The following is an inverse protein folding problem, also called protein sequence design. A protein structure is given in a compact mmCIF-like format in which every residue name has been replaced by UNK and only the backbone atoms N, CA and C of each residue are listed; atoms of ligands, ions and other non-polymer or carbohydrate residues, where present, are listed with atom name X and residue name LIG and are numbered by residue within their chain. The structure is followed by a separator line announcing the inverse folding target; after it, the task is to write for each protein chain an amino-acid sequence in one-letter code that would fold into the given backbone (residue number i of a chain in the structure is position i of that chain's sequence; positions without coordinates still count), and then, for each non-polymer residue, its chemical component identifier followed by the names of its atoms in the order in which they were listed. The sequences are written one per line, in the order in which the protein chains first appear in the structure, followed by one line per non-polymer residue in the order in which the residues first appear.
data_IF_888937960067
#
_entry.id   IF_888937960067
#
_cell.length_a   1.000
_cell.length_b   1.000
_cell.length_c   1.000
_cell.angle_alpha   90.00
_cell.angle_beta   90.00
_cell.angle_gamma   90.00
#
_symmetry.space_group_name_H-M   'P 1'
#
loop_
_entity.id
_entity.type
_entity.pdbx_description
1 polymer ?
#
# COMPACT_ATOMS: atom_id res chain seq x y z
N UNK A 1 -4.00 -17.70 -7.32
CA UNK A 1 -3.45 -19.10 -7.05
C UNK A 1 -3.62 -19.75 -5.77
N UNK A 2 -3.43 -19.09 -4.32
CA UNK A 2 -3.05 -19.37 -3.08
C UNK A 2 -5.12 -19.14 -2.32
N UNK A 3 -5.47 -18.31 -2.81
CA UNK A 3 -6.79 -18.36 -2.88
C UNK A 3 -7.80 -19.90 -3.63
N UNK A 4 -7.41 -20.42 -4.76
CA UNK A 4 -7.84 -21.64 -5.35
C UNK A 4 -7.85 -22.40 -5.05
N UNK A 5 -6.63 -23.08 -4.30
CA UNK A 5 -6.20 -23.66 -3.35
C UNK A 5 -6.50 -23.55 -2.32
N UNK A 6 -7.23 -23.40 -1.43
CA UNK A 6 -7.95 -22.78 -0.25
C UNK A 6 -9.41 -23.24 -0.60
N UNK A 7 -10.08 -22.41 -1.06
CA UNK A 7 -11.09 -23.15 -1.89
C UNK A 7 -11.71 -24.61 -2.47
N UNK A 8 -10.46 -24.61 -3.26
CA UNK A 8 -10.21 -26.35 -3.40
C UNK A 8 -10.07 -27.34 -2.22
N UNK A 9 -9.73 -26.90 -0.99
CA UNK A 9 -9.35 -27.51 -0.13
C UNK A 9 -8.34 -28.50 -0.26
N UNK A 10 -6.96 -27.91 -0.92
CA UNK A 10 -5.60 -28.18 -1.27
C UNK A 10 -4.58 -27.68 -0.67
N UNK A 11 -3.74 -28.79 0.32
CA UNK A 11 -2.43 -28.41 0.76
C UNK A 11 -1.47 -27.58 -0.49
N UNK A 12 -0.86 -26.59 0.90
CA UNK A 12 0.25 -25.78 -0.66
C UNK A 12 1.11 -25.85 0.06
N UNK A 13 2.51 -25.89 -0.85
CA UNK A 13 4.11 -25.66 -0.12
C UNK A 13 4.25 -24.60 -1.27
N UNK A 14 5.17 -23.40 -0.43
CA UNK A 14 5.27 -22.37 -0.89
C UNK A 14 7.01 -22.81 -0.82
N UNK A 15 7.27 -22.43 -1.84
CA UNK A 15 8.83 -22.24 -2.16
C UNK A 15 9.58 -21.64 -2.08
N UNK A 16 10.97 -20.77 -1.35
CA UNK A 16 11.28 -19.54 -2.22
C UNK A 16 12.16 -19.38 -0.38
N UNK A 17 13.29 -18.06 -1.27
CA UNK A 17 13.98 -17.97 -0.25
C UNK A 17 13.90 -16.99 1.60
N UNK A 18 14.29 -16.69 2.42
CA UNK A 18 13.86 -16.62 3.30
C UNK A 18 13.70 -14.96 3.29
N UNK A 19 12.81 -14.44 3.70
CA UNK A 19 12.63 -12.59 3.64
C UNK A 19 12.11 -12.68 2.46
N UNK A 20 12.04 -13.80 1.71
CA UNK A 20 10.60 -13.01 0.48
C UNK A 20 9.61 -12.70 0.07
N UNK A 21 8.69 -13.02 1.54
CA UNK A 21 7.08 -12.46 2.19
C UNK A 21 6.07 -13.47 2.02
N UNK A 22 6.68 -15.01 2.26
CA UNK A 22 5.39 -16.07 2.01
C UNK A 22 4.66 -16.29 2.84
N UNK A 23 4.79 -15.85 4.58
CA UNK A 23 4.08 -15.93 5.57
C UNK A 23 2.90 -14.82 5.45
N UNK A 24 3.58 -13.29 4.88
CA UNK A 24 3.01 -11.90 4.73
C UNK A 24 2.31 -12.10 3.52
N UNK A 25 2.33 -13.08 2.33
CA UNK A 25 1.23 -13.14 1.34
C UNK A 25 -0.15 -14.09 2.02
N UNK A 26 0.05 -14.94 3.00
CA UNK A 26 -0.60 -16.15 3.40
C UNK A 26 -1.37 -14.94 3.89
N UNK A 27 -1.12 -14.38 4.98
CA UNK A 27 -1.81 -13.32 6.05
C UNK A 27 -2.37 -12.73 5.30
N UNK A 28 -2.57 -11.87 3.97
CA UNK A 28 -2.92 -11.18 3.14
C UNK A 28 -4.17 -11.53 2.74
N UNK A 29 -4.26 -12.92 2.22
CA UNK A 29 -5.02 -13.87 1.71
C UNK A 29 -5.94 -14.25 2.77
N UNK A 30 -5.80 -14.50 3.96
CA UNK A 30 -6.39 -14.81 4.96
C UNK A 30 -7.60 -13.43 5.49
N UNK A 31 -7.11 -12.12 5.71
CA UNK A 31 -7.57 -10.85 5.61
C UNK A 31 -8.24 -10.77 4.17
N UNK A 32 -7.80 -10.44 3.48
CA UNK A 32 -8.59 -10.36 1.93
C UNK A 32 -10.04 -11.45 2.05
N UNK A 33 -10.27 -12.42 2.46
CA UNK A 33 -11.06 -13.56 2.62
C UNK A 33 -12.02 -13.46 4.38
N UNK A 34 -11.62 -12.64 4.91
CA UNK A 34 -12.04 -12.52 6.05
C UNK A 34 -12.20 -14.28 7.02
N UNK A 35 -11.15 -14.67 6.51
CA UNK A 35 -10.93 -16.22 7.63
C UNK A 35 -9.27 -15.90 8.70
N UNK A 36 -9.24 -16.66 9.40
CA UNK A 36 -8.42 -17.00 10.52
C UNK A 36 -6.70 -17.47 9.92
N UNK A 37 -6.11 -16.88 10.71
CA UNK A 37 -4.60 -17.68 10.08
C UNK A 37 -3.75 -18.09 11.51
N UNK A 38 -3.25 -19.00 11.79
CA UNK A 38 -2.27 -19.23 12.62
C UNK A 38 -0.86 -20.13 11.79
N UNK A 39 0.19 -19.54 12.35
CA UNK A 39 1.35 -19.84 12.23
C UNK A 39 2.56 -20.49 12.93
N UNK A 40 3.14 -21.17 13.03
CA UNK A 40 3.89 -22.27 13.13
C UNK A 40 5.25 -22.39 12.36
N UNK A 41 6.20 -22.09 13.69
CA UNK A 41 7.57 -22.24 13.04
C UNK A 41 7.87 -23.59 13.40
N UNK A 42 8.22 -24.32 12.73
CA UNK A 42 8.49 -25.58 12.51
C UNK A 42 9.74 -26.11 13.17
N UNK A 43 11.06 -25.39 12.86
CA UNK A 43 11.94 -24.86 13.70
C UNK A 43 12.22 -24.79 15.06
N UNK A 44 11.18 -24.35 15.65
CA UNK A 44 11.41 -24.01 17.14
C UNK A 44 10.35 -24.50 18.14
N UNK A 45 9.70 -25.71 17.56
CA UNK A 45 9.10 -26.90 17.95
C UNK A 45 9.84 -27.92 18.61
N UNK A 46 9.16 -27.86 19.91
CA UNK A 46 9.27 -29.76 20.15
C UNK A 46 7.99 -30.21 19.85
N UNK A 47 8.41 -31.98 20.16
CA UNK A 47 6.92 -32.83 19.56
C UNK A 47 5.51 -32.09 20.53
N UNK A 48 5.60 -32.10 22.13
CA UNK A 48 4.72 -31.33 22.60
C UNK A 48 4.05 -30.30 21.57
N UNK A 49 4.66 -29.61 21.30
CA UNK A 49 4.04 -28.09 21.12
C UNK A 49 2.74 -28.59 19.47
N UNK A 50 3.52 -29.42 19.00
CA UNK A 50 2.61 -29.90 17.69
C UNK A 50 1.87 -30.62 17.70
N UNK A 51 2.45 -32.27 18.57
CA UNK A 51 1.71 -33.28 18.64
C UNK A 51 0.59 -33.46 20.13
N UNK A 52 0.89 -32.59 20.88
CA UNK A 52 0.53 -32.65 22.15
C UNK A 52 0.97 -33.40 23.20
N UNK A 53 0.86 -33.25 24.57
CA UNK A 53 1.02 -34.25 25.25
C UNK A 53 0.49 -35.62 25.60
N UNK A 54 0.76 -36.80 26.22
CA UNK A 54 0.06 -38.15 26.37
C UNK A 54 -0.55 -37.69 27.88
N UNK A 55 -1.65 -38.08 27.87
CA UNK A 55 -2.75 -37.71 28.91
C UNK A 55 -3.61 -39.22 29.46
N UNK A 56 -3.27 -39.79 30.74
CA UNK A 56 -3.98 -41.18 30.42
C UNK A 56 -5.75 -40.41 31.22
N UNK A 57 -6.40 -41.41 30.14
CA UNK A 57 -8.27 -41.02 30.33
C UNK A 57 -8.75 -42.43 30.36
N UNK A 58 -9.56 -43.10 31.41
CA UNK A 58 -10.04 -44.21 31.10
C UNK A 58 -9.00 -45.21 31.12
N UNK A 59 -7.90 -45.23 32.06
CA UNK A 59 -6.85 -46.32 31.28
C UNK A 59 -6.26 -46.38 29.96
N UNK A 60 -6.00 -45.16 29.15
CA UNK A 60 -5.97 -45.19 27.88
C UNK A 60 -4.75 -44.21 27.22
N UNK A 61 -4.10 -44.30 26.66
CA UNK A 61 -3.49 -42.44 26.42
C UNK A 61 -4.23 -41.72 25.20
N UNK A 62 -4.08 -40.68 25.46
CA UNK A 62 -5.02 -39.90 24.76
C UNK A 62 -3.74 -38.84 24.53
N UNK A 63 -3.99 -37.83 23.42
CA UNK A 63 -2.86 -36.66 23.04
C UNK A 63 -4.15 -35.55 23.49
N UNK A 64 -3.42 -34.79 24.49
CA UNK A 64 -4.04 -33.41 24.74
C UNK A 64 -2.82 -32.47 23.92
N UNK A 65 -4.52 -31.94 22.60
CA UNK A 65 -4.18 -31.28 21.53
C UNK A 65 -3.96 -29.57 22.27
N UNK A 66 -2.46 -29.17 21.35
CA UNK A 66 -1.78 -27.67 22.05
C UNK A 66 -3.11 -26.80 21.72
N UNK A 67 -3.20 -25.86 22.27
CA UNK A 67 -4.36 -24.84 22.04
C UNK A 67 -4.24 -23.74 20.84
N UNK A 68 -2.76 -23.59 20.36
CA UNK A 68 -2.49 -23.20 19.28
C UNK A 68 -3.10 -23.91 18.24
N UNK A 69 -3.19 -25.06 17.80
CA UNK A 69 -3.97 -25.46 16.92
C UNK A 69 -5.78 -25.23 16.90
N UNK A 70 -5.95 -24.98 15.65
CA UNK A 70 -7.75 -24.52 15.34
C UNK A 70 -8.54 -26.12 15.72
N UNK A 71 -9.78 -25.34 17.05
CA UNK A 71 -10.36 -26.27 17.06
C UNK A 71 -11.69 -26.41 16.15
N UNK A 72 -12.33 -25.07 15.62
CA UNK A 72 -13.02 -24.82 14.89
C UNK A 72 -13.05 -23.44 13.92
N UNK A 73 -14.13 -23.16 12.81
CA UNK A 73 -14.04 -21.99 12.37
C UNK A 73 -13.28 -22.28 10.82
N UNK A 74 -13.14 -21.00 9.95
CA UNK A 74 -12.17 -21.49 8.78
C UNK A 74 -10.68 -20.05 9.12
N UNK A 75 -10.03 -20.88 8.58
CA UNK A 75 -8.38 -20.38 8.34
C UNK A 75 -7.33 -21.34 7.61
N UNK A 76 -6.05 -20.35 7.57
CA UNK A 76 -4.94 -21.05 7.22
C UNK A 76 -3.79 -21.61 8.25
N UNK A 77 -3.83 -22.81 7.98
CA UNK A 77 -2.73 -23.68 9.18
C UNK A 77 -1.37 -23.38 8.29
N UNK A 78 -0.22 -22.46 8.71
CA UNK A 78 0.63 -22.21 8.06
C UNK A 78 1.88 -23.20 8.84
N UNK A 79 2.69 -23.61 8.40
CA UNK A 79 3.53 -24.29 9.47
C UNK A 79 5.16 -23.77 7.90
N UNK A 80 5.82 -23.29 9.17
CA UNK A 80 7.03 -22.60 8.31
C UNK A 80 8.73 -23.78 8.40
N UNK A 81 9.53 -23.32 7.80
CA UNK A 81 10.51 -24.00 8.29
C UNK A 81 10.60 -25.70 7.86
N UNK A 82 9.32 -26.11 7.15
CA UNK A 82 9.20 -26.99 7.25
C UNK A 82 10.56 -27.98 6.96
N UNK A 83 11.39 -27.87 5.67
CA UNK A 83 12.59 -28.43 5.26
C UNK A 83 14.20 -28.27 6.43
N UNK A 84 13.58 -27.21 7.21
CA UNK A 84 14.82 -26.63 8.39
C UNK A 84 14.20 -27.50 9.61
N UNK A 85 12.73 -28.05 10.09
CA UNK A 85 12.77 -28.69 11.21
C UNK A 85 12.94 -30.01 11.24
N UNK A 86 13.29 -30.18 12.41
CA UNK A 86 14.08 -31.52 12.65
C UNK A 86 13.15 -32.45 12.44
N UNK A 87 13.67 -34.27 12.05
CA UNK A 87 12.60 -35.20 11.67
C UNK A 87 11.93 -35.43 12.44
N UNK A 88 11.89 -35.78 13.69
CA UNK A 88 10.84 -35.75 14.49
C UNK A 88 9.37 -34.59 14.45
N UNK A 89 10.02 -33.65 14.19
CA UNK A 89 8.44 -32.88 14.12
C UNK A 89 8.03 -32.43 12.23
N UNK A 90 9.14 -32.68 11.62
CA UNK A 90 8.77 -32.89 10.31
C UNK A 90 7.76 -34.08 9.79
N UNK A 91 7.92 -34.94 10.60
CA UNK A 91 7.28 -35.90 10.24
C UNK A 91 5.55 -36.03 10.90
N UNK A 92 5.29 -35.04 11.66
CA UNK A 92 3.76 -35.32 12.22
C UNK A 92 3.50 -34.01 11.15
N UNK A 93 4.33 -33.26 11.25
CA UNK A 93 3.75 -31.60 10.22
C UNK A 93 3.47 -32.33 8.85
N UNK A 94 4.14 -32.98 8.30
CA UNK A 94 3.59 -33.79 6.88
C UNK A 94 2.48 -34.54 6.83
N UNK A 95 2.37 -35.51 8.39
CA UNK A 95 1.19 -36.36 8.78
C UNK A 95 -0.48 -34.97 8.91
N UNK A 96 -0.08 -33.81 9.31
CA UNK A 96 -1.11 -32.80 9.64
C UNK A 96 -1.41 -31.99 7.93
N UNK A 97 -0.51 -31.79 7.50
CA UNK A 97 -0.17 -31.42 6.08
C UNK A 97 -1.29 -32.20 4.67
N UNK A 98 -1.30 -33.57 5.34
CA UNK A 98 -1.46 -34.53 4.35
C UNK A 98 -2.68 -35.15 4.60
N UNK A 99 -2.84 -35.71 5.89
CA UNK A 99 -4.21 -36.75 6.22
C UNK A 99 -5.11 -35.31 7.61
N UNK A 100 -4.57 -33.95 7.53
CA UNK A 100 -5.33 -33.29 8.41
C UNK A 100 -5.58 -33.67 9.94
N UNK A 101 -4.87 -34.61 10.16
CA UNK A 101 -5.20 -35.12 11.53
C UNK A 101 -3.55 -35.52 12.30
N UNK A 102 -3.19 -35.43 13.59
CA UNK A 102 -3.07 -35.71 14.78
C UNK A 102 -3.23 -36.81 15.49
N UNK A 103 -2.64 -38.12 15.95
CA UNK A 103 -3.36 -38.94 16.99
C UNK A 103 -5.15 -38.48 16.87
N UNK A 104 -5.95 -38.14 17.70
CA UNK A 104 -7.16 -37.77 17.77
C UNK A 104 -7.45 -36.29 17.51
N UNK A 105 -6.67 -35.65 17.45
CA UNK A 105 -6.95 -34.18 16.88
C UNK A 105 -7.05 -34.19 15.01
N UNK A 106 -8.31 -33.70 14.63
CA UNK A 106 -8.52 -33.55 13.11
C UNK A 106 -8.67 -32.19 12.94
N UNK A 107 -7.64 -31.48 12.03
CA UNK A 107 -8.13 -30.10 11.53
C UNK A 107 -9.47 -29.67 10.99
N UNK A 108 -9.92 -28.59 11.61
CA UNK A 108 -11.60 -28.23 11.22
C UNK A 108 -11.76 -28.20 9.24
N UNK A 109 -12.53 -28.71 8.93
CA UNK A 109 -13.16 -28.68 7.55
C UNK A 109 -12.98 -27.20 7.03
N UNK A 110 -13.54 -26.20 8.11
CA UNK A 110 -12.85 -24.90 7.52
C UNK A 110 -11.39 -24.54 7.17
N UNK A 111 -10.73 -25.00 7.57
CA UNK A 111 -9.06 -24.91 7.76
C UNK A 111 -8.32 -26.31 6.44
N UNK A 112 -7.35 -24.74 6.13
CA UNK A 112 -6.20 -25.63 4.91
C UNK A 112 -4.94 -25.30 5.36
N UNK A 113 -4.26 -26.54 5.69
CA UNK A 113 -2.99 -26.27 5.76
C UNK A 113 -1.70 -25.89 4.74
N UNK A 114 -1.32 -25.32 4.85
CA UNK A 114 -0.45 -24.29 3.68
C UNK A 114 1.33 -24.84 5.07
N UNK A 115 2.31 -24.89 3.75
CA UNK A 115 3.56 -24.89 4.41
C UNK A 115 4.85 -23.74 3.41
N UNK A 116 5.26 -23.52 4.15
CA UNK A 116 6.83 -22.87 3.45
C UNK A 116 7.89 -23.61 4.00
N UNK A 117 8.61 -23.65 2.55
CA UNK A 117 10.57 -24.26 2.46
C UNK A 117 11.47 -23.13 2.09
N UNK A 118 12.61 -23.19 2.53
CA UNK A 118 13.70 -22.73 1.89
C UNK A 118 14.49 -23.36 0.62
N UNK A 119 14.37 -22.82 -0.20
CA UNK A 119 14.89 -23.43 -1.15
C UNK A 119 16.16 -24.26 -1.06
N UNK A 120 16.89 -25.33 -2.29
CA UNK A 120 18.05 -26.36 -1.77
C UNK A 120 18.79 -25.12 -2.74
N UNK A 121 19.62 -24.33 -2.26
CA UNK A 121 20.49 -23.86 -2.34
C UNK A 121 21.93 -23.93 -1.18
N UNK A 122 23.36 -23.50 -1.72
CA UNK A 122 24.64 -23.66 -0.68
C UNK A 122 24.44 -23.00 0.25
N UNK A 123 23.37 -21.83 0.48
CA UNK A 123 24.02 -20.67 1.87
C UNK A 123 22.47 -21.56 2.98
N UNK A 124 21.70 -22.23 2.46
CA UNK A 124 20.84 -23.07 3.35
C UNK A 124 20.91 -24.46 4.12
N UNK A 125 20.61 -24.57 5.25
CA UNK A 125 20.98 -26.35 6.14
C UNK A 125 19.24 -26.35 5.76
N UNK A 126 19.58 -27.02 4.53
CA UNK A 126 17.65 -27.35 4.98
C UNK A 126 17.84 -29.45 4.41
N UNK A 127 16.89 -30.10 5.02
CA UNK A 127 16.70 -31.31 4.43
C UNK A 127 15.47 -31.46 3.36
N UNK A 128 15.87 -31.96 2.58
CA UNK A 128 15.15 -31.85 1.09
C UNK A 128 13.69 -33.11 1.22
N UNK A 129 12.70 -32.36 0.75
CA UNK A 129 11.20 -32.96 0.70
C UNK A 129 11.55 -33.90 -1.08
N UNK A 130 11.43 -35.10 -0.14
CA UNK A 130 11.24 -36.17 -1.77
C UNK A 130 10.28 -36.08 -2.37
N UNK A 131 10.44 -36.32 -3.46
CA UNK A 131 9.68 -36.32 -4.65
C UNK A 131 8.10 -37.04 -4.23
N UNK A 132 8.10 -38.30 -3.21
CA UNK A 132 6.83 -38.75 -2.74
C UNK A 132 6.05 -37.52 -1.81
N UNK A 133 6.84 -37.16 -1.14
CA UNK A 133 6.30 -35.54 -0.01
C UNK A 133 6.12 -34.74 -0.93
N UNK A 134 6.52 -33.89 -1.90
CA UNK A 134 6.31 -32.97 -2.47
C UNK A 134 4.94 -33.34 -3.58
N UNK A 135 5.05 -34.41 -3.89
CA UNK A 135 3.68 -34.60 -4.69
C UNK A 135 2.45 -34.58 -3.89
N UNK A 136 2.51 -34.73 -2.48
CA UNK A 136 1.01 -34.21 -1.22
C UNK A 136 0.11 -33.01 -1.72
N UNK A 137 1.19 -32.00 -2.28
CA UNK A 137 0.71 -30.51 -2.59
C UNK A 137 0.82 -30.19 -3.40
N UNK A 138 -0.01 -28.84 -3.46
CA UNK A 138 0.32 -27.36 -4.48
C UNK A 138 1.59 -26.83 -4.66
N UNK A 139 2.61 -27.13 -5.35
CA UNK A 139 3.75 -26.67 -5.45
C UNK A 139 3.41 -25.26 -5.70
N UNK A 140 4.32 -23.96 -5.13
CA UNK A 140 4.29 -23.13 -5.49
C UNK A 140 5.52 -22.33 -5.13
N UNK A 141 6.33 -21.72 -6.48
CA UNK A 141 7.49 -20.66 -6.04
C UNK A 141 7.21 -19.81 -5.61
N UNK A 142 7.57 -19.00 -5.09
CA UNK A 142 7.60 -17.61 -4.59
C UNK A 142 8.80 -16.61 -5.31
N UNK A 143 8.68 -15.54 -5.58
CA UNK A 143 9.52 -14.47 -6.16
C UNK A 143 9.37 -13.91 -5.86
N UNK A 144 10.42 -12.29 -5.64
CA UNK A 144 10.19 -11.14 -5.60
C UNK A 144 9.92 -10.25 -6.79
N UNK A 145 9.04 -9.58 -6.81
CA UNK A 145 8.63 -9.02 -8.13
C UNK A 145 8.48 -7.61 -7.62
N UNK A 146 9.73 -6.76 -8.58
CA UNK A 146 9.75 -5.12 -8.03
C UNK A 146 8.67 -4.60 -8.34
N UNK A 147 7.87 -4.30 -9.05
CA UNK A 147 6.85 -4.14 -9.44
C UNK A 147 5.78 -3.79 -8.33
N UNK A 148 5.49 -4.80 -8.16
CA UNK A 148 4.45 -5.37 -6.98
C UNK A 148 4.96 -4.72 -5.26
N UNK A 149 6.69 -4.80 -5.18
CA UNK A 149 6.68 -4.46 -3.67
C UNK A 149 6.75 -2.98 -4.61
N UNK A 150 7.16 -2.70 -5.10
CA UNK A 150 7.12 -0.71 -4.45
C UNK A 150 5.72 -0.18 -4.93
N UNK A 151 4.94 -0.54 -5.20
CA UNK A 151 3.68 -0.41 -5.32
C UNK A 151 3.53 -1.02 -3.65
N UNK A 152 3.48 -1.74 -3.06
CA UNK A 152 3.37 -1.82 -1.52
C UNK A 152 4.11 -0.90 -1.02
N UNK A 153 5.32 -0.64 -1.16
CA UNK A 153 6.16 0.37 -0.66
C UNK A 153 6.00 1.55 -0.12
N UNK A 154 5.30 1.89 -1.47
CA UNK A 154 4.54 3.14 -1.67
C UNK A 154 3.91 3.68 -0.26
N UNK A 155 2.48 2.06 -0.64
CA UNK A 155 1.36 2.23 0.42
C UNK A 155 1.72 2.27 1.60
N UNK A 156 3.01 1.51 1.97
CA UNK A 156 3.51 1.46 3.62
C UNK A 156 4.14 2.15 4.17
N UNK A 157 4.44 3.05 3.28
CA UNK A 157 5.01 4.39 3.80
C UNK A 157 6.64 3.81 3.93
N UNK A 158 7.90 2.85 3.11
CA UNK A 158 8.89 2.58 3.09
C UNK A 158 9.21 3.88 2.70
N UNK A 159 10.97 4.18 3.50
CA UNK A 159 11.75 5.13 2.92
C UNK A 159 11.81 5.79 2.05
N UNK A 160 11.89 6.76 1.66
CA UNK A 160 11.51 7.12 0.01
C UNK A 160 13.49 6.85 -0.70
N UNK A 161 14.15 6.81 0.40
CA UNK A 161 15.51 6.88 -0.18
C UNK A 161 15.48 5.03 -0.86
N UNK A 162 15.26 4.12 -0.51
CA UNK A 162 15.02 3.21 -0.53
C UNK A 162 14.15 2.69 -1.41
N UNK A 163 12.55 3.58 -1.93
CA UNK A 163 12.38 3.35 -2.71
C UNK A 163 12.32 3.39 -4.39
N UNK A 164 13.28 5.14 -4.21
CA UNK A 164 14.41 5.40 -5.22
C UNK A 164 15.27 4.75 -5.63
N UNK A 165 16.12 3.90 -4.61
CA UNK A 165 16.86 2.81 -5.20
C UNK A 165 16.57 2.03 -5.95
N UNK A 166 15.15 1.11 -4.86
CA UNK A 166 14.82 -0.16 -5.85
C UNK A 166 14.24 0.15 -6.86
N UNK A 167 13.80 0.98 -7.16
CA UNK A 167 13.04 1.51 -8.38
C UNK A 167 14.11 1.74 -9.84
N UNK A 168 14.85 2.45 -9.33
CA UNK A 168 16.33 2.61 -10.23
C UNK A 168 17.12 1.44 -10.72
N UNK A 169 16.88 0.39 -9.76
CA UNK A 169 17.74 -0.93 -9.87
C UNK A 169 16.82 -2.17 -9.95
N UNK A 170 17.03 -2.89 -11.32
CA UNK A 170 16.00 -3.63 -11.90
C UNK A 170 16.29 -5.02 -10.88
N UNK A 171 17.32 -5.15 -10.96
CA UNK A 171 18.46 -6.57 -9.62
C UNK A 171 18.14 -6.07 -8.38
N UNK A 172 17.18 -5.15 -8.08
CA UNK A 172 17.62 -5.09 -6.46
C UNK A 172 17.45 -5.82 -5.59
N UNK A 173 16.59 -7.19 -6.13
CA UNK A 173 16.15 -8.36 -5.42
C UNK A 173 17.04 -9.45 -5.53
N UNK A 174 17.82 -9.51 -6.38
CA UNK A 174 18.81 -10.74 -7.13
C UNK A 174 19.48 -11.75 -5.48
N UNK A 175 19.74 -10.29 -4.86
CA UNK A 175 21.47 -10.48 -3.62
C UNK A 175 20.47 -9.69 -2.02
N UNK A 176 20.16 -9.11 -2.59
CA UNK A 176 18.92 -8.76 -0.90
C UNK A 176 17.64 -8.61 -1.01
N UNK A 177 16.67 -9.42 -0.24
CA UNK A 177 15.58 -9.78 0.06
C UNK A 177 14.69 -9.21 0.09
N UNK A 178 13.70 -8.10 -0.01
CA UNK A 178 12.57 -7.21 -0.24
C UNK A 178 12.66 -7.10 1.28
N UNK A 179 12.16 -7.74 2.02
CA UNK A 179 12.18 -7.79 3.72
C UNK A 179 13.47 -7.02 4.21
N UNK A 180 14.90 -7.49 3.79
CA UNK A 180 16.13 -6.55 3.96
C UNK A 180 16.14 -5.23 3.54
N UNK A 181 15.13 -4.83 2.59
CA UNK A 181 15.36 -3.18 2.25
C UNK A 181 14.11 -2.88 2.92
N UNK A 182 13.35 -3.87 3.91
CA UNK A 182 12.45 -2.67 4.50
C UNK A 182 12.96 -2.36 5.32
N UNK A 183 13.90 -3.38 6.33
CA UNK A 183 14.20 -2.95 7.64
C UNK A 183 15.63 -1.81 7.40
N UNK A 184 16.46 -1.67 6.09
CA UNK A 184 17.36 -0.33 5.70
C UNK A 184 16.47 0.53 6.09
N UNK A 185 15.26 0.56 5.59
CA UNK A 185 14.31 1.96 5.36
C UNK A 185 13.42 2.05 6.90
N UNK A 186 13.90 0.85 7.35
CA UNK A 186 13.27 1.86 9.15
C UNK A 186 14.37 2.31 9.76
N UNK A 187 15.91 1.61 9.71
CA UNK A 187 16.71 2.15 9.92
C UNK A 187 16.64 3.55 9.57
N UNK A 188 16.78 4.20 8.38
CA UNK A 188 16.85 5.32 7.90
C UNK A 188 15.34 6.42 8.07
N UNK A 189 14.74 5.73 8.08
CA UNK A 189 13.31 6.26 8.86
C UNK A 189 13.62 6.96 10.12
N UNK A 190 14.61 6.72 10.82
CA UNK A 190 14.90 7.09 12.13
C UNK A 190 15.94 8.12 12.39
N UNK A 191 16.65 7.82 11.45
CA UNK A 191 18.50 8.86 11.31
C UNK A 191 18.03 10.53 11.17
N UNK A 192 18.67 11.04 12.12
CA UNK A 192 18.35 12.58 12.51
C UNK A 192 19.28 13.37 10.89
N UNK A 193 18.83 14.45 10.96
CA UNK A 193 19.61 14.89 9.49
C UNK A 193 21.03 15.00 10.04
N UNK A 194 21.49 15.25 11.14
CA UNK A 194 23.15 15.13 11.26
C UNK A 194 24.29 13.91 10.95
N UNK A 195 23.08 12.78 11.34
CA UNK A 195 23.51 11.50 11.03
C UNK A 195 23.55 10.88 9.62
N UNK A 196 22.58 11.46 9.28
CA UNK A 196 22.40 11.06 7.57
C UNK A 196 23.64 11.87 6.73
N UNK A 197 23.94 13.29 7.34
CA UNK A 197 24.81 14.31 6.84
C UNK A 197 26.61 13.20 7.05
N UNK A 198 26.41 12.69 8.27
CA UNK A 198 27.84 11.74 8.45
C UNK A 198 28.12 10.12 7.69
N UNK A 199 28.26 10.91 6.34
CA UNK A 199 28.21 8.98 5.68
C UNK A 199 28.75 7.84 6.39
N UNK A 200 30.18 8.31 7.32
CA UNK A 200 30.47 7.40 8.28
C UNK A 200 29.24 6.41 8.86
N UNK A 201 28.38 7.48 9.79
CA UNK A 201 27.41 6.85 10.33
C UNK A 201 26.08 6.37 9.75
N UNK A 202 25.83 6.54 8.45
CA UNK A 202 25.05 5.96 7.65
C UNK A 202 25.66 4.07 6.82
N UNK A 203 26.54 4.59 6.91
CA UNK A 203 27.62 3.18 6.21
C UNK A 203 27.29 1.96 7.63
N UNK A 204 27.46 2.66 8.78
CA UNK A 204 27.95 1.68 10.03
C UNK A 204 26.28 0.70 10.59
N UNK A 205 25.45 1.99 10.54
CA UNK A 205 23.96 2.06 10.63
C UNK A 205 23.67 0.56 9.72
N UNK A 206 23.86 0.76 8.28
CA UNK A 206 23.22 -0.12 7.20
C UNK A 206 23.66 -1.27 6.83
N UNK A 207 25.12 -1.35 6.77
CA UNK A 207 26.17 -2.18 6.79
C UNK A 207 25.63 -3.79 7.51
N UNK A 208 24.97 -3.67 8.38
CA UNK A 208 24.34 -5.08 8.64
C UNK A 208 23.20 -5.29 8.05
N UNK A 209 22.64 -4.88 7.45
CA UNK A 209 21.48 -4.96 6.22
C UNK A 209 21.79 -5.30 4.80
N UNK A 210 21.88 -3.87 4.30
CA UNK A 210 22.74 -4.17 3.31
C UNK A 210 24.22 -4.21 2.96
N UNK A 211 24.72 -5.12 1.75
CA UNK A 211 25.79 -5.35 1.00
C UNK A 211 26.53 -3.73 0.59
N UNK A 212 27.99 -3.58 0.85
CA UNK A 212 28.24 -2.31 0.58
C UNK A 212 28.04 -1.44 -0.55
N UNK A 213 28.09 -2.33 -1.62
CA UNK A 213 27.91 -1.50 -2.77
C UNK A 213 26.28 -0.68 -3.05
N UNK A 214 25.24 -1.39 -2.38
CA UNK A 214 23.72 -0.64 -2.24
C UNK A 214 24.22 -0.01 -1.10
N UNK A 215 24.98 0.51 0.01
CA UNK A 215 25.12 1.17 0.78
C UNK A 215 25.78 2.55 0.43
N UNK A 216 27.25 2.10 -0.55
CA UNK A 216 27.58 3.47 -1.24
C UNK A 216 26.13 4.15 -2.31
N UNK A 217 25.64 3.39 -2.76
CA UNK A 217 24.92 3.59 -4.10
C UNK A 217 23.50 4.88 -3.29
N UNK A 218 23.10 4.44 -1.95
CA UNK A 218 22.21 5.18 -1.24
C UNK A 218 23.06 6.45 -0.65
N UNK A 219 24.21 6.24 0.11
CA UNK A 219 24.49 7.75 0.18
C UNK A 219 25.05 8.25 -0.93
N UNK A 220 25.56 7.77 -2.19
CA UNK A 220 25.59 9.00 -3.15
C UNK A 220 24.32 9.65 -3.80
N UNK A 221 23.13 9.06 -3.73
CA UNK A 221 22.10 9.10 -3.97
C UNK A 221 21.50 10.31 -2.66
N UNK A 222 22.02 10.60 -1.58
CA UNK A 222 21.40 10.97 -0.39
C UNK A 222 20.67 12.67 -0.41
N UNK A 223 21.07 13.50 -1.33
CA UNK A 223 20.63 14.62 -1.77
C UNK A 223 19.36 14.44 -1.69
N UNK A 224 19.01 13.38 -2.68
CA UNK A 224 17.54 13.29 -3.21
C UNK A 224 17.08 12.66 -2.35
N UNK A 225 17.36 12.39 -1.50
CA UNK A 225 16.19 11.65 -0.17
C UNK A 225 16.45 11.95 0.99
N UNK A 226 17.37 12.59 1.71
CA UNK A 226 17.54 13.21 2.84
C UNK A 226 16.89 14.35 2.90
N UNK A 227 15.93 14.65 4.32
CA UNK A 227 15.01 15.70 4.05
C UNK A 227 16.60 16.65 4.79
N UNK A 228 16.01 18.29 4.05
CA UNK A 228 16.42 19.15 5.07
C UNK A 228 15.43 19.64 5.93
N UNK A 229 14.44 19.45 5.97
CA UNK A 229 13.36 19.45 6.63
C UNK A 229 13.38 19.02 7.85
N UNK A 230 12.66 19.22 9.48
CA UNK A 230 12.88 18.51 10.91
C UNK A 230 11.60 17.63 10.56
N UNK A 231 10.53 17.62 10.18
CA UNK A 231 9.12 17.65 10.24
C UNK A 231 8.69 16.06 8.98
N UNK A 232 8.15 14.79 9.10
CA UNK A 232 7.77 13.91 8.05
C UNK A 232 6.80 15.08 7.49
N UNK A 233 6.94 15.31 6.25
CA UNK A 233 6.44 15.33 5.03
C UNK A 233 5.22 14.84 4.82
N UNK A 234 5.41 13.43 5.20
CA UNK A 234 3.75 12.73 4.55
C UNK A 234 3.06 13.28 5.75
N UNK A 235 2.85 13.37 6.90
CA UNK A 235 2.26 14.00 8.17
C UNK A 235 2.03 15.05 8.21
N UNK A 236 2.55 16.16 7.38
CA UNK A 236 1.48 17.15 6.72
C UNK A 236 0.19 17.22 6.44
N UNK A 237 0.24 16.06 5.55
CA UNK A 237 -1.56 15.33 5.03
C UNK A 237 -2.55 15.50 6.08
N UNK A 238 -1.94 15.28 7.41
CA UNK A 238 -3.08 14.90 8.26
C UNK A 238 -2.87 15.88 9.30
N UNK A 239 -1.53 16.12 9.67
CA UNK A 239 -1.58 16.98 10.96
C UNK A 239 -1.32 18.26 10.95
N UNK A 240 -0.67 18.94 9.97
CA UNK A 240 -0.41 20.46 9.24
C UNK A 240 -1.79 20.99 9.47
N UNK A 241 -1.58 22.06 10.40
CA UNK A 241 -2.22 23.13 10.44
C UNK A 241 -1.58 24.47 11.29
N UNK A 242 -2.33 25.59 11.43
CA UNK A 242 -1.63 27.38 11.74
C UNK A 242 -0.63 26.66 13.37
N UNK A 243 0.33 26.97 13.61
CA UNK A 243 1.11 27.21 14.71
C UNK A 243 1.77 25.61 15.46
N UNK A 244 1.22 24.88 14.18
CA UNK A 244 2.31 23.40 14.22
C UNK A 244 3.82 23.90 14.24
N UNK A 245 4.56 22.61 14.49
CA UNK A 245 6.12 22.34 14.02
C UNK A 245 6.38 22.96 12.98
N UNK A 246 5.78 22.42 12.35
CA UNK A 246 6.06 22.29 10.37
C UNK A 246 5.69 23.78 10.05
N UNK A 247 4.65 24.31 10.43
CA UNK A 247 4.29 25.74 10.26
C UNK A 247 4.84 26.65 10.45
N UNK A 248 5.69 26.32 11.64
CA UNK A 248 6.62 27.88 11.75
C UNK A 248 7.75 27.33 11.30
N UNK A 249 8.64 25.98 11.04
CA UNK A 249 9.57 26.26 10.74
C UNK A 249 9.30 26.43 9.21
N UNK A 250 8.09 26.40 8.44
CA UNK A 250 7.97 26.76 6.87
C UNK A 250 8.13 28.53 6.79
N UNK A 251 7.28 28.64 8.13
CA UNK A 251 7.31 30.28 8.16
C UNK A 251 8.84 30.89 8.54
N UNK A 252 9.72 29.81 9.25
CA UNK A 252 10.77 31.07 9.05
C UNK A 252 11.89 30.80 7.89
N UNK A 253 11.66 29.76 6.97
CA UNK A 253 12.23 29.51 6.27
C UNK A 253 11.56 30.57 4.87
N UNK A 254 9.83 30.51 5.05
CA UNK A 254 9.85 31.73 4.08
C UNK A 254 10.54 33.13 4.63
N UNK A 255 10.87 33.61 5.80
CA UNK A 255 11.53 34.78 5.96
C UNK A 255 12.98 35.04 5.62
N UNK A 256 13.31 33.80 5.54
CA UNK A 256 15.35 33.41 5.31
C UNK A 256 15.13 33.42 3.90
N UNK A 257 14.20 33.44 3.14
CA UNK A 257 14.12 33.12 1.52
C UNK A 257 14.63 31.33 0.75
N UNK A 258 14.67 30.48 2.15
CA UNK A 258 15.26 29.55 2.01
C UNK A 258 14.08 28.89 0.37
N UNK A 259 14.46 28.93 -0.29
CA UNK A 259 12.89 28.39 -1.77
C UNK A 259 13.16 26.72 -1.66
N UNK A 260 14.51 26.41 -1.68
CA UNK A 260 15.19 25.14 -1.14
C UNK A 260 13.99 24.17 -0.51
N UNK A 261 13.65 24.84 0.72
CA UNK A 261 12.92 23.59 1.57
C UNK A 261 11.06 23.41 0.85
N UNK A 262 10.76 24.59 0.28
CA UNK A 262 9.66 24.96 0.33
C UNK A 262 9.54 23.68 -1.43
N UNK A 263 10.68 23.50 -2.32
CA UNK A 263 10.76 22.74 -3.72
C UNK A 263 10.70 21.21 -3.15
N UNK A 264 11.39 21.10 -1.79
CA UNK A 264 11.90 19.88 -1.22
C UNK A 264 9.71 18.92 -1.13
N UNK A 265 9.32 20.00 0.02
CA UNK A 265 7.78 19.51 0.42
C UNK A 265 7.22 19.15 -0.98
N UNK A 266 7.19 20.04 -2.32
CA UNK A 266 6.74 19.51 -3.04
C UNK A 266 6.98 18.38 -4.12
N UNK A 267 8.23 18.34 -4.08
CA UNK A 267 8.94 17.57 -4.59
C UNK A 267 8.61 15.93 -4.25
N UNK A 268 8.29 15.92 -3.13
CA UNK A 268 7.92 14.77 -2.16
C UNK A 268 6.49 14.23 -2.22
N UNK A 269 5.55 15.63 -2.28
CA UNK A 269 3.97 15.35 -1.54
C UNK A 269 3.05 15.60 -3.52
N UNK A 270 3.86 16.09 -4.30
CA UNK A 270 3.00 16.06 -5.86
C UNK A 270 3.01 14.47 -6.31
N UNK A 271 4.09 13.67 -6.13
CA UNK A 271 3.74 12.34 -6.79
C UNK A 271 2.84 11.86 -5.87
N UNK A 272 2.75 11.94 -4.56
CA UNK A 272 2.20 11.24 -3.35
C UNK A 272 0.37 11.75 -4.27
N UNK A 273 0.23 12.68 -4.09
CA UNK A 273 -0.72 13.38 -4.40
C UNK A 273 -1.49 13.09 -6.05
N UNK A 274 -0.52 12.67 -6.49
CA UNK A 274 -1.36 12.50 -8.33
C UNK A 274 -1.35 10.89 -7.75
N UNK A 275 -0.69 9.98 -6.68
CA UNK A 275 -0.49 8.38 -6.84
C UNK A 275 -2.19 8.36 -6.68
N UNK A 276 -2.20 7.10 -6.87
CA UNK A 276 -3.33 5.93 -6.61
C UNK A 276 -3.73 6.19 -5.17
N UNK A 277 -2.57 5.96 -4.24
CA UNK A 277 -2.82 5.51 -3.19
C UNK A 277 -3.52 7.09 -2.07
N UNK A 278 -3.98 7.97 -2.88
CA UNK A 278 -4.62 8.78 -1.95
C UNK A 278 -5.86 8.27 -1.43
N UNK A 279 -6.96 7.61 -1.98
CA UNK A 279 -7.74 6.85 -1.92
C UNK A 279 -7.55 6.25 -0.25
N UNK A 280 -6.44 5.50 0.01
CA UNK A 280 -6.24 4.44 1.26
C UNK A 280 -5.51 5.66 2.11
N UNK A 281 -4.85 6.40 1.75
CA UNK A 281 -4.60 7.37 3.14
C UNK A 281 -5.80 8.30 3.56
N UNK A 282 -6.78 8.86 2.81
CA UNK A 282 -8.01 9.44 3.39
C UNK A 282 -8.55 8.46 4.00
N UNK A 283 -8.78 6.91 3.58
CA UNK A 283 -9.76 5.98 4.46
C UNK A 283 -8.70 5.90 6.05
N UNK A 284 -7.98 6.38 5.69
CA UNK A 284 -7.14 5.55 7.13
C UNK A 284 -7.20 7.29 8.04
N UNK A 285 -7.48 8.07 7.81
CA UNK A 285 -6.93 9.76 8.11
C UNK A 285 -5.80 10.11 7.84
N UNK A 286 -4.95 9.68 7.47
CA UNK A 286 -3.42 10.36 6.80
C UNK A 286 -3.70 11.37 5.41
N UNK A 287 -4.78 11.19 5.31
CA UNK A 287 -4.86 12.86 4.83
C UNK A 287 -6.15 13.44 5.02
N UNK A 288 -6.13 15.00 4.62
CA UNK A 288 -7.24 16.06 5.46
C UNK A 288 -6.87 17.13 4.71
N UNK A 289 -8.27 17.33 4.12
CA UNK A 289 -8.85 18.67 3.33
C UNK A 289 -8.04 19.57 3.92
N UNK A 290 -8.68 19.87 5.00
CA UNK A 290 -8.09 20.84 6.02
C UNK A 290 -6.80 21.05 6.48
N UNK A 291 -5.78 19.92 6.33
CA UNK A 291 -4.56 20.13 6.82
C UNK A 291 -3.83 20.49 5.50
N UNK A 292 -4.31 19.74 4.57
CA UNK A 292 -3.82 20.30 2.96
C UNK A 292 -4.23 21.74 2.64
N UNK A 293 -5.41 22.50 3.16
CA UNK A 293 -5.92 23.90 2.42
C UNK A 293 -4.09 24.60 3.37
N UNK A 294 -4.86 24.30 5.00
CA UNK A 294 -3.43 25.04 5.70
C UNK A 294 -1.74 24.91 5.00
N UNK A 295 -1.52 24.09 4.80
CA UNK A 295 -0.27 23.84 3.85
C UNK A 295 -0.26 24.65 2.92
N UNK A 296 -1.18 24.65 1.98
CA UNK A 296 -1.27 25.74 1.06
C UNK A 296 -1.24 27.16 0.89
N UNK A 297 -1.86 27.22 2.21
CA UNK A 297 -1.88 28.93 2.63
C UNK A 297 -0.19 29.36 2.89
N UNK A 298 0.36 28.46 3.73
CA UNK A 298 2.01 28.87 3.99
C UNK A 298 2.65 28.51 2.53
N UNK A 299 2.50 27.64 1.75
CA UNK A 299 3.40 27.69 0.31
C UNK A 299 3.64 28.85 -0.84
N UNK A 300 4.39 29.34 -1.43
CA UNK A 300 4.67 29.95 -2.69
C UNK A 300 3.45 29.84 -3.73
N UNK A 301 3.61 30.76 -4.26
CA UNK A 301 2.21 30.65 -5.02
C UNK A 301 2.40 29.78 -6.24
N UNK A 302 3.56 29.55 -7.00
CA UNK A 302 3.72 28.44 -7.87
C UNK A 302 3.90 26.94 -7.25
N UNK A 303 4.79 26.92 -5.93
CA UNK A 303 4.74 25.66 -4.94
C UNK A 303 3.30 24.80 -4.87
N UNK A 304 2.21 26.05 -4.18
CA UNK A 304 1.23 25.95 -4.33
C UNK A 304 0.17 25.60 -5.32
N UNK A 305 0.28 26.01 -6.33
CA UNK A 305 -0.12 25.25 -7.98
C UNK A 305 0.02 24.20 -8.02
N UNK A 306 1.44 23.60 -7.79
CA UNK A 306 1.51 22.36 -8.12
C UNK A 306 1.18 21.47 -7.43
N UNK A 307 0.96 21.79 -6.56
CA UNK A 307 -0.10 20.49 -5.17
C UNK A 307 -1.43 20.37 -5.63
N UNK A 308 -2.12 21.68 -5.80
CA UNK A 308 -3.55 21.31 -5.82
C UNK A 308 -3.90 20.96 -7.59
N UNK A 309 -2.64 21.08 -8.61
CA UNK A 309 -2.84 20.11 -9.40
C UNK A 309 -2.68 18.92 -9.29
N UNK A 310 -1.81 18.55 -8.52
CA UNK A 310 -1.71 17.02 -8.87
C UNK A 310 -2.41 16.46 -7.59
N UNK A 311 -3.17 17.24 -6.76
CA UNK A 311 -4.48 16.68 -6.38
C UNK A 311 -5.95 16.27 -6.94
N UNK A 312 -5.84 18.08 -7.16
CA UNK A 312 -7.18 18.12 -8.33
C UNK A 312 -7.24 17.46 -9.67
N UNK A 313 -6.55 16.83 -10.30
CA UNK A 313 -5.82 16.12 -11.29
C UNK A 313 -6.57 14.41 -10.87
N UNK A 314 -6.48 13.97 -9.71
CA UNK A 314 -6.08 12.27 -8.72
C UNK A 314 -7.93 11.77 -8.85
N UNK A 315 -7.84 11.05 -9.81
CA UNK A 315 -9.07 10.36 -10.18
C UNK A 315 -9.51 9.32 -8.48
N UNK A 316 -9.23 9.62 -7.80
CA UNK A 316 -9.06 8.34 -6.75
C UNK A 316 -9.50 9.55 -5.56
N UNK A 317 -8.89 10.26 -5.65
CA UNK A 317 -9.51 11.64 -4.76
C UNK A 317 -10.62 12.41 -4.72
N UNK A 318 -11.54 11.62 -5.49
CA UNK A 318 -12.93 12.73 -5.60
C UNK A 318 -13.94 12.50 -4.74
N UNK A 319 -13.58 11.33 -4.02
CA UNK A 319 -14.83 11.11 -3.08
C UNK A 319 -14.14 12.26 -1.48
N UNK A 320 -13.31 12.73 -2.07
CA UNK A 320 -12.46 13.69 -0.88
C UNK A 320 -13.44 15.32 -0.66
N UNK A 321 -14.39 15.39 -1.52
CA UNK A 321 -15.06 16.47 -1.84
C UNK A 321 -16.71 16.06 -1.95
N UNK A 322 -17.43 16.92 -1.03
CA UNK A 322 -18.68 16.55 -1.24
C UNK A 322 -19.88 16.94 -2.38
N UNK A 323 -19.35 16.85 -3.85
CA UNK A 323 -19.93 16.72 -4.88
C UNK A 323 -19.94 15.91 -5.61
N UNK A 324 -21.34 15.04 -5.82
CA UNK A 324 -21.48 14.24 -6.62
C UNK A 324 -21.56 14.64 -8.40
N UNK A 325 -21.15 13.56 -9.00
CA UNK A 325 -21.09 13.64 -10.36
C UNK A 325 -22.53 14.21 -11.36
N UNK A 326 -23.63 13.30 -10.58
CA UNK A 326 -24.77 13.52 -10.95
C UNK A 326 -25.65 14.64 -10.34
N UNK A 327 -24.87 15.29 -9.26
CA UNK A 327 -25.67 16.72 -8.38
C UNK A 327 -24.95 17.54 -10.16
N UNK A 328 -23.93 17.70 -10.55
CA UNK A 328 -23.07 18.27 -11.36
C UNK A 328 -24.10 18.09 -12.97
N UNK A 329 -24.80 17.36 -13.13
CA UNK A 329 -25.80 16.84 -14.67
C UNK A 329 -26.89 17.32 -14.10
N UNK A 330 -27.74 17.30 -12.53
CA UNK A 330 -29.04 17.34 -12.70
C UNK A 330 -29.39 18.92 -12.31
N UNK A 331 -30.00 19.51 -12.68
CA UNK A 331 -30.38 20.82 -12.24
C UNK A 331 -28.82 21.70 -11.67
N UNK A 332 -28.25 21.59 -12.05
CA UNK A 332 -27.10 22.86 -12.13
C UNK A 332 -27.18 24.18 -11.72
N UNK A 333 -28.06 24.69 -12.26
CA UNK A 333 -28.24 26.24 -11.74
C UNK A 333 -29.18 26.70 -11.36
N UNK A 334 -28.60 27.34 -9.95
CA UNK A 334 -28.84 27.46 -8.85
C UNK A 334 -28.98 26.46 -7.60
N UNK A 335 -28.38 25.52 -8.09
CA UNK A 335 -28.04 24.31 -7.13
C UNK A 335 -27.16 24.55 -5.89
N UNK A 336 -27.00 24.01 -4.83
CA UNK A 336 -25.96 23.98 -3.58
C UNK A 336 -24.67 23.69 -4.57
N UNK A 337 -24.66 22.84 -5.63
CA UNK A 337 -23.26 22.79 -6.43
C UNK A 337 -22.55 23.70 -6.88
N UNK A 338 -24.02 24.01 -7.98
CA UNK A 338 -23.09 25.55 -8.30
C UNK A 338 -22.56 26.90 -7.24
N UNK A 339 -23.03 26.69 -6.20
CA UNK A 339 -22.83 27.76 -5.40
C UNK A 339 -21.79 27.42 -4.59
N UNK A 340 -21.16 25.86 -4.63
CA UNK A 340 -19.87 25.89 -3.91
C UNK A 340 -19.21 25.38 -5.14
N UNK A 341 -19.35 25.28 -6.00
CA UNK A 341 -18.37 25.46 -7.47
C UNK A 341 -17.75 26.94 -7.50
N UNK A 342 -18.18 27.91 -7.53
CA UNK A 342 -18.31 29.50 -7.78
C UNK A 342 -17.76 29.31 -6.19
N UNK A 343 -17.81 29.24 -5.06
CA UNK A 343 -16.94 29.67 -4.04
C UNK A 343 -15.71 28.93 -4.13
N UNK A 344 -15.17 27.83 -4.30
CA UNK A 344 -13.91 27.00 -4.35
C UNK A 344 -13.34 27.93 -5.70
N UNK A 345 -13.82 28.27 -7.00
CA UNK A 345 -13.38 29.17 -7.48
C UNK A 345 -12.72 30.64 -7.35
N UNK A 346 -13.32 31.13 -6.09
CA UNK A 346 -13.39 32.04 -5.77
C UNK A 346 -12.09 32.36 -4.71
N UNK A 347 -12.22 30.93 -4.15
CA UNK A 347 -11.10 30.90 -3.07
C UNK A 347 -9.99 29.94 -3.72
N UNK A 348 -8.38 30.96 -3.53
CA UNK A 348 -7.05 30.49 -4.16
C UNK A 348 -6.86 28.92 -3.34
N UNK A 349 -7.36 28.98 -2.14
CA UNK A 349 -6.83 27.53 -1.76
C UNK A 349 -7.60 26.47 -1.74
N UNK A 350 -9.01 26.95 -2.76
CA UNK A 350 -9.82 25.49 -2.50
C UNK A 350 -10.13 25.32 -4.20
N UNK A 351 -9.30 25.56 -5.01
CA UNK A 351 -9.61 25.53 -6.64
C UNK A 351 -9.13 24.36 -6.74
N UNK A 352 -8.18 23.41 -6.37
CA UNK A 352 -8.10 22.19 -6.45
C UNK A 352 -9.38 21.57 -6.25
N UNK A 353 -10.58 22.17 -5.57
CA UNK A 353 -11.86 21.45 -5.29
C UNK A 353 -12.45 21.21 -6.76
N UNK A 354 -12.49 22.71 -7.72
CA UNK A 354 -13.11 22.57 -8.95
C UNK A 354 -12.43 21.04 -9.94
N UNK A 355 -10.91 21.15 -9.61
CA UNK A 355 -10.34 20.16 -9.92
C UNK A 355 -10.72 18.59 -9.82
N UNK A 356 -11.37 18.41 -8.62
CA UNK A 356 -11.77 17.11 -8.12
C UNK A 356 -13.01 17.14 -8.58
N UNK A 357 -13.91 17.72 -8.55
CA UNK A 357 -14.89 18.17 -8.94
C UNK A 357 -15.27 17.85 -10.94
N UNK A 358 -14.56 18.20 -11.48
CA UNK A 358 -14.09 18.04 -12.75
C UNK A 358 -13.41 16.22 -13.02
N UNK A 359 -12.60 16.08 -12.37
CA UNK A 359 -12.03 14.62 -12.44
C UNK A 359 -13.16 13.85 -12.34
N UNK A 360 -13.83 13.94 -11.32
CA UNK A 360 -15.31 13.35 -10.86
C UNK A 360 -16.73 13.26 -11.79
N UNK A 361 -16.31 14.17 -12.27
CA UNK A 361 -16.88 14.50 -13.64
C UNK A 361 -16.59 13.77 -15.08
N UNK A 362 -15.32 14.37 -15.21
CA UNK A 362 -14.89 13.66 -16.34
C UNK A 362 -15.44 11.64 -16.40
N UNK A 363 -14.42 11.26 -14.96
CA UNK A 363 -14.76 9.27 -14.85
C UNK A 363 -16.08 9.24 -15.09
N UNK A 364 -16.82 10.31 -14.48
CA UNK A 364 -18.44 9.67 -14.38
C UNK A 364 -19.28 9.46 -16.24
N UNK A 365 -18.79 10.71 -16.94
CA UNK A 365 -18.97 10.71 -18.85
C UNK A 365 -18.28 9.64 -19.53
N UNK A 366 -17.22 9.45 -18.93
CA UNK A 366 -16.61 7.98 -19.43
C UNK A 366 -17.44 6.52 -19.50
N UNK A 367 -17.91 6.27 -18.45
CA UNK A 367 -19.02 5.16 -17.88
C UNK A 367 -19.68 5.13 -19.33
N UNK A 368 -19.45 4.12 -20.32
CA UNK A 368 -20.16 3.45 -21.27
C UNK A 368 -22.08 3.39 -20.86
N UNK A 369 -22.47 2.77 -19.78
CA UNK A 369 -24.06 2.72 -19.43
C UNK A 369 -24.62 4.11 -19.16
N UNK A 370 -24.13 5.23 -18.79
CA UNK A 370 -24.79 6.26 -18.52
C UNK A 370 -24.90 7.26 -19.86
N UNK A 371 -24.12 6.90 -20.83
CA UNK A 371 -23.60 7.83 -22.17
C UNK A 371 -24.91 8.14 -22.68
N UNK A 372 -25.58 7.29 -23.43
CA UNK A 372 -26.72 7.43 -23.96
C UNK A 372 -28.01 8.18 -23.43
N UNK A 373 -28.34 8.55 -22.12
CA UNK A 373 -29.13 9.28 -21.09
C UNK A 373 -28.50 10.42 -21.29
N UNK A 374 -27.11 10.74 -20.55
CA UNK A 374 -26.70 12.22 -20.73
C UNK A 374 -26.98 12.43 -21.60
N UNK A 375 -26.59 12.34 -22.92
CA UNK A 375 -26.52 12.41 -24.62
C UNK A 375 -27.85 13.57 -24.72
N UNK A 376 -29.10 12.65 -24.62
CA UNK A 376 -30.91 12.98 -24.85
C UNK A 376 -30.52 13.74 -23.41
N UNK A 377 -30.40 13.97 -22.65
CA UNK A 377 -30.63 15.00 -21.95
C UNK A 377 -30.90 16.50 -21.80
N UNK A 378 -31.58 17.35 -22.06
CA UNK A 378 -31.08 18.59 -21.99
C UNK A 378 -30.65 19.56 -21.16
N UNK A 379 -31.69 19.00 -19.99
CA UNK A 379 -30.60 19.20 -18.68
C UNK A 379 -29.32 19.12 -18.11
N UNK A 380 -29.07 17.59 -18.54
CA UNK A 380 -27.44 17.34 -18.30
C UNK A 380 -26.40 18.43 -19.54
N UNK A 381 -27.37 18.50 -20.57
CA UNK A 381 -26.42 19.57 -21.12
C UNK A 381 -26.67 21.14 -20.99
N UNK A 382 -27.35 21.27 -20.50
CA UNK A 382 -27.68 23.02 -20.12
C UNK A 382 -26.38 23.20 -19.05
N UNK A 383 -26.65 22.12 -18.00
CA UNK A 383 -25.77 21.74 -16.63
C UNK A 383 -24.00 22.23 -17.22
N UNK A 384 -24.14 21.24 -17.98
CA UNK A 384 -22.53 20.99 -18.87
C UNK A 384 -22.44 22.45 -19.40
N UNK A 385 -23.08 22.95 -20.20
CA UNK A 385 -22.77 24.11 -20.60
C UNK A 385 -22.53 25.52 -19.90
N UNK A 386 -23.51 25.50 -18.64
CA UNK A 386 -23.14 26.43 -16.90
C UNK A 386 -21.94 26.40 -16.55
N UNK A 387 -21.54 24.93 -16.56
CA UNK A 387 -20.00 24.49 -15.83
C UNK A 387 -19.20 24.91 -16.44
N UNK A 388 -19.06 24.72 -17.64
CA UNK A 388 -17.81 25.07 -18.62
C UNK A 388 -17.32 27.09 -18.67
N UNK A 389 -19.04 27.76 -18.93
CA UNK A 389 -18.87 29.24 -18.28
C UNK A 389 -17.92 29.37 -16.74
N UNK A 390 -18.15 28.51 -15.85
CA UNK A 390 -17.49 28.96 -14.59
C UNK A 390 -16.26 27.87 -14.29
N UNK A 391 -15.96 27.41 -15.10
CA UNK A 391 -14.64 26.56 -15.17
C UNK A 391 -13.13 27.60 -14.83
N UNK A 392 -12.35 27.15 -14.28
CA UNK A 392 -10.83 27.79 -14.98
C UNK A 392 -10.25 26.95 -16.26
N UNK A 393 -9.17 27.82 -16.86
CA UNK A 393 -9.30 27.24 -18.06
C UNK A 393 -8.66 25.79 -18.24
N UNK A 394 -7.70 25.62 -17.26
CA UNK A 394 -7.33 24.21 -17.07
C UNK A 394 -7.81 23.25 -17.32
N UNK A 395 -9.08 23.27 -16.38
CA UNK A 395 -10.23 22.21 -16.36
C UNK A 395 -11.07 22.46 -17.01
N UNK A 396 -11.85 23.77 -17.97
CA UNK A 396 -12.80 23.51 -19.02
C UNK A 396 -11.59 22.70 -19.92
N UNK A 397 -10.64 22.68 -20.53
CA UNK A 397 -10.11 21.84 -21.54
C UNK A 397 -9.87 21.04 -21.22
N UNK A 398 -10.06 20.21 -20.52
CA UNK A 398 -10.22 19.00 -19.82
C UNK A 398 -11.26 18.29 -19.82
N UNK A 399 -12.16 18.70 -19.55
CA UNK A 399 -13.90 18.62 -19.61
C UNK A 399 -14.26 18.84 -21.17
N UNK A 400 -13.66 19.51 -21.50
CA UNK A 400 -14.15 20.06 -23.33
C UNK A 400 -13.13 18.77 -24.26
N UNK A 401 -12.26 17.98 -23.31
CA UNK A 401 -11.74 16.78 -24.31
C UNK A 401 -12.54 15.74 -24.39
N UNK A 402 -12.95 15.45 -22.69
CA UNK A 402 -14.00 14.49 -22.45
C UNK A 402 -15.28 14.41 -23.11
N UNK A 403 -15.58 15.84 -23.62
CA UNK A 403 -17.14 15.95 -24.05
C UNK A 403 -16.72 15.39 -25.73
N UNK A 404 -15.67 15.93 -26.22
CA UNK A 404 -15.49 15.73 -27.68
C UNK A 404 -15.13 14.18 -28.00
N UNK A 405 -14.46 13.51 -26.85
CA UNK A 405 -14.39 11.92 -26.87
C UNK A 405 -15.33 11.14 -26.72
N UNK A 406 -16.27 11.56 -25.69
CA UNK A 406 -17.46 11.13 -24.98
C UNK A 406 -19.04 11.71 -26.51
N UNK A 407 -18.67 12.33 -27.13
CA UNK A 407 -19.89 13.06 -28.17
C UNK A 407 -20.87 13.90 -27.53
N UNK A 408 -20.73 14.71 -26.65
CA UNK A 408 -21.24 15.16 -25.79
C UNK A 408 -21.34 16.46 -26.20
N UNK A 409 -22.59 16.82 -26.70
CA UNK A 409 -22.45 18.85 -27.46
C UNK A 409 -22.94 19.58 -25.98
N UNK A 410 -22.70 20.03 -25.48
CA UNK A 410 -23.11 21.15 -24.08
C UNK A 410 -23.66 22.09 -24.80
N UNK A 411 -25.30 22.55 -23.98
CA UNK A 411 -25.89 23.33 -24.91
C UNK A 411 -25.09 25.01 -23.88
N UNK A 412 -24.72 26.15 -24.33
CA UNK A 412 -24.45 27.02 -23.69
C UNK A 412 -25.87 27.95 -22.59
N UNK A 413 -26.14 28.35 -21.95
CA UNK A 413 -26.52 29.57 -21.18
C UNK A 413 -26.85 30.60 -22.38
N UNK A 414 -28.06 31.05 -22.38
CA UNK A 414 -28.15 32.21 -22.98
C UNK A 414 -28.14 33.33 -22.05
#
# INVERSE_FOLDING_TARGET
MLEVAYRARRPVLLEGPTGIGKSELVRALAEQLGIGTVVLDLSLLEPPDLVGLPVIRDGRTIYAAPEVLPQSGAGILMLEELNRAERYIQQPALQLLSARRLHQYELPPGWVCFAAINPESADYQVTPLDRALRARFLGVNVRADRATWLAWAEVNGVHPGVVALVRAHERAFDDVPPRTWTYAAQVLSVLRPEEIAAGEVLRDALAGYLPPSWVEVLIASRDAWSSRLSFDIRSLLSTYGPGSPAARELAQARERGETDRFDEVVARLAPLLAGPEVAVLASQGRLSLAAFEALCADLPGDHRERLEEALGSNATATSLIDVRPDELLQNYPGSAAERRILAWRADPLRRYRVGLAVTALRAHLEVQARLTDIRRSNAARIALGQILTQLPEPWALRLVETLKKTGITPIRPQ
#
